data_IF_374159346787
#
_entry.id   IF_374159346787
#
_cell.length_a   1.000
_cell.length_b   1.000
_cell.length_c   1.000
_cell.angle_alpha   90.00
_cell.angle_beta   90.00
_cell.angle_gamma   90.00
#
_symmetry.space_group_name_H-M   'P 1'
#
loop_
_entity.id
_entity.type
_entity.pdbx_description
1 polymer ?
#
# COMPACT_ATOMS: atom_id res chain seq x y z
N UNK A 1 -5.56 -7.98 -12.80
CA UNK A 1 -4.68 -7.05 -12.27
C UNK A 1 -5.65 -5.58 -12.03
N UNK A 2 -6.06 -4.61 -11.53
CA UNK A 2 -7.14 -3.53 -11.85
C UNK A 2 -6.52 -2.30 -11.76
N UNK A 3 -5.15 -2.40 -10.97
CA UNK A 3 -4.80 -1.16 -10.98
C UNK A 3 -3.67 -1.26 -9.89
N UNK A 4 -2.41 -0.91 -9.94
CA UNK A 4 -1.41 -0.09 -9.14
C UNK A 4 -1.42 1.31 -9.26
N UNK A 5 -1.32 2.46 -8.20
CA UNK A 5 -1.17 3.31 -8.30
C UNK A 5 -0.22 4.18 -6.89
N UNK A 6 0.96 5.05 -7.24
CA UNK A 6 1.29 5.69 -6.52
C UNK A 6 0.60 7.04 -6.42
N UNK A 7 -0.42 6.93 -5.24
CA UNK A 7 -0.99 8.14 -4.55
C UNK A 7 -0.27 8.79 -3.84
N UNK A 8 0.64 9.58 -4.73
CA UNK A 8 1.51 11.07 -4.21
C UNK A 8 2.54 10.97 -2.70
N UNK A 9 2.47 11.81 -2.27
CA UNK A 9 3.07 11.99 -0.86
C UNK A 9 1.52 12.55 0.09
N UNK A 10 1.89 11.81 1.07
CA UNK A 10 0.94 12.02 2.35
C UNK A 10 1.68 12.05 3.51
N UNK A 11 1.76 13.50 4.21
CA UNK A 11 2.40 13.11 5.63
C UNK A 11 1.00 12.63 6.64
N UNK A 12 2.38 11.56 7.30
CA UNK A 12 2.00 11.28 8.14
C UNK A 12 2.65 11.23 9.35
N UNK A 13 2.76 11.43 10.96
CA UNK A 13 3.36 11.20 12.25
C UNK A 13 4.47 12.21 11.83
N UNK A 14 3.95 13.47 11.55
CA UNK A 14 5.27 14.43 10.98
C UNK A 14 6.22 14.29 9.72
N UNK A 15 6.01 12.51 9.20
CA UNK A 15 6.88 12.47 8.24
C UNK A 15 5.55 12.29 6.90
N UNK A 16 7.23 12.47 5.86
CA UNK A 16 6.40 12.94 4.56
C UNK A 16 7.13 11.51 4.50
N UNK A 17 5.50 10.42 3.68
CA UNK A 17 5.48 9.11 3.08
C UNK A 17 5.08 8.99 1.80
N UNK A 18 5.75 8.48 0.58
CA UNK A 18 5.05 7.99 -0.40
C UNK A 18 4.24 6.78 -0.04
N UNK A 19 2.86 7.49 -0.97
CA UNK A 19 1.38 6.20 -0.65
C UNK A 19 1.48 5.23 -1.68
N UNK A 20 1.33 3.86 -1.97
CA UNK A 20 0.67 2.64 -2.43
C UNK A 20 -0.43 2.26 -2.44
N UNK A 21 -1.02 2.49 -3.37
CA UNK A 21 -2.22 1.66 -3.41
C UNK A 21 -2.68 0.67 -3.84
N UNK A 22 -2.43 -0.76 -3.30
CA UNK A 22 -2.76 -2.24 -4.15
C UNK A 22 -4.22 -2.37 -4.16
N UNK A 23 -4.97 -2.84 -5.38
CA UNK A 23 -6.10 -3.36 -5.78
C UNK A 23 -6.08 -4.76 -6.17
N UNK A 24 -6.74 -5.97 -5.77
CA UNK A 24 -6.90 -6.71 -6.33
C UNK A 24 -8.53 -7.50 -6.01
N UNK A 25 -8.84 -8.50 -7.43
CA UNK A 25 -9.86 -9.35 -7.04
C UNK A 25 -10.04 -10.49 -6.43
N UNK A 26 -8.63 -10.66 -6.14
CA UNK A 26 -8.90 -11.64 -5.22
C UNK A 26 -7.63 -11.83 -3.92
N UNK A 27 -7.83 -12.58 -2.94
CA UNK A 27 -6.98 -12.75 -2.16
C UNK A 27 -5.50 -13.21 -2.59
N UNK A 28 -4.87 -14.07 -2.83
CA UNK A 28 -3.90 -14.28 -3.50
C UNK A 28 -3.09 -13.49 -4.08
N UNK A 29 -3.72 -12.55 -5.30
CA UNK A 29 -3.27 -11.70 -5.91
C UNK A 29 -3.00 -10.72 -5.20
N UNK A 30 -3.64 -10.01 -4.29
CA UNK A 30 -3.57 -9.26 -3.28
C UNK A 30 -1.85 -9.57 -2.49
N UNK A 31 -2.57 -10.73 -1.71
CA UNK A 31 -1.27 -11.14 -0.76
C UNK A 31 0.17 -10.84 -1.61
N UNK A 32 0.22 -11.88 -3.06
CA UNK A 32 1.23 -11.64 -3.66
C UNK A 32 2.20 -9.90 -3.85
N UNK A 33 1.28 -9.26 -4.51
CA UNK A 33 1.53 -7.88 -4.28
C UNK A 33 1.75 -7.42 -2.89
N UNK A 34 0.90 -7.43 -2.18
CA UNK A 34 1.84 -7.17 -0.88
C UNK A 34 3.02 -7.47 -0.25
N UNK A 35 3.32 -8.93 -0.72
CA UNK A 35 4.44 -9.39 -0.05
C UNK A 35 5.90 -8.55 -1.24
N UNK A 36 5.41 -8.52 -2.46
CA UNK A 36 6.21 -7.62 -3.36
C UNK A 36 6.60 -6.27 -3.15
N UNK A 37 5.74 -5.54 -2.56
CA UNK A 37 5.39 -4.74 -1.89
C UNK A 37 6.21 -4.26 -0.40
N UNK A 38 6.00 -5.47 0.26
CA UNK A 38 7.21 -5.54 1.72
C UNK A 38 8.28 -5.41 1.40
N UNK A 39 8.85 -6.43 0.23
CA UNK A 39 10.33 -6.77 -0.22
C UNK A 39 10.93 -5.61 -0.73
N UNK A 40 10.33 -4.48 -1.35
CA UNK A 40 10.63 -2.97 -1.33
C UNK A 40 10.68 -2.19 -0.87
N UNK A 41 10.37 -2.45 0.77
CA UNK A 41 10.44 -1.56 1.16
C UNK A 41 9.28 -0.83 2.19
N UNK A 42 8.26 -1.43 0.93
CA UNK A 42 6.67 -0.62 1.83
C UNK A 42 6.22 -1.53 3.14
N UNK A 43 5.76 -0.47 4.18
CA UNK A 43 5.05 -1.00 5.13
C UNK A 43 3.36 -1.35 5.04
N UNK A 44 2.39 -1.95 5.62
CA UNK A 44 0.91 -1.74 5.46
C UNK A 44 0.76 -0.61 6.29
N UNK A 45 -0.32 0.08 5.72
CA UNK A 45 -0.50 1.22 6.60
C UNK A 45 -1.87 0.84 6.84
N UNK A 46 -2.67 0.58 6.25
CA UNK A 46 -4.50 0.07 6.22
C UNK A 46 -4.21 -1.01 5.24
N UNK A 47 -5.09 -2.43 5.87
CA UNK A 47 -5.64 -3.21 5.10
C UNK A 47 -7.43 -3.15 5.05
N UNK A 48 -7.99 -3.54 4.02
CA UNK A 48 -9.02 -3.38 3.92
C UNK A 48 -9.89 -3.97 2.84
N UNK A 49 -10.91 -4.84 3.29
CA UNK A 49 -11.67 -5.50 2.04
C UNK A 49 -12.82 -4.45 1.83
N UNK A 50 -13.00 -4.26 0.16
CA UNK A 50 -14.03 -3.19 0.13
C UNK A 50 -15.59 -4.03 0.18
N UNK A 51 -16.59 -3.37 1.00
CA UNK A 51 -17.57 -4.13 1.21
C UNK A 51 -18.43 -4.10 -0.33
N UNK A 52 -18.39 -3.44 -0.85
CA UNK A 52 -19.39 -3.19 -1.98
C UNK A 52 -18.89 -3.40 -3.55
N UNK A 53 -17.72 -3.75 -3.86
CA UNK A 53 -17.29 -4.26 -4.85
C UNK A 53 -16.17 -5.70 -4.95
N UNK A 54 -16.15 -6.37 -3.28
CA UNK A 54 -15.73 -7.92 -3.66
C UNK A 54 -13.77 -8.40 -3.57
N UNK A 55 -13.26 -6.68 -3.84
CA UNK A 55 -12.00 -6.96 -4.26
C UNK A 55 -11.07 -6.32 -2.65
N UNK A 56 -9.82 -6.58 -2.84
CA UNK A 56 -9.18 -6.57 -1.77
C UNK A 56 -7.73 -5.32 -1.86
N UNK A 57 -7.88 -4.33 -0.20
CA UNK A 57 -7.21 -3.25 -1.51
C UNK A 57 -6.26 -2.94 -0.37
N UNK A 58 -4.97 -2.66 -0.33
CA UNK A 58 -3.78 -2.83 0.98
C UNK A 58 -3.40 -0.79 0.40
N UNK A 59 -3.06 -0.40 1.63
CA UNK A 59 -2.44 1.37 1.46
C UNK A 59 -1.45 0.71 2.08
N UNK A 60 -0.52 1.17 1.45
CA UNK A 60 1.26 0.80 1.64
C UNK A 60 2.15 2.33 1.78
N UNK A 61 2.83 2.61 2.90
CA UNK A 61 3.82 3.69 2.85
C UNK A 61 5.53 3.11 2.90
N UNK A 62 5.84 4.39 2.41
CA UNK A 62 7.28 4.27 2.34
C UNK A 62 7.74 5.64 2.58
N UNK A 63 8.52 5.95 3.64
CA UNK A 63 9.48 7.59 4.27
C UNK A 63 10.09 7.86 2.60
N UNK A 64 9.99 9.30 2.40
CA UNK A 64 10.74 9.74 1.58
C UNK A 64 11.90 9.89 1.76
N UNK A 65 12.74 9.94 3.52
CA UNK A 65 13.98 10.29 3.65
C UNK A 65 14.49 9.03 4.38
N UNK A 66 15.78 8.75 4.40
CA UNK A 66 15.94 7.59 5.12
C UNK A 66 16.46 8.02 6.28
N UNK A 67 16.26 9.23 7.08
CA UNK A 67 16.61 9.65 8.24
C UNK A 67 15.06 10.32 8.94
N UNK A 68 14.32 9.40 9.88
CA UNK A 68 13.68 9.64 11.35
C UNK A 68 13.92 8.25 11.98
N UNK A 69 15.07 7.80 12.79
CA UNK A 69 14.84 6.62 14.24
C UNK A 69 15.80 7.66 14.63
#
# INVERSE_FOLDING_TARGET
>A
MRRTQEVGEISHDRLHHRLLVLEADNLEEWQLMVSKATAKGWSVYQDGKVPVNGWYSAWMVKPLSPLEN
#
